data_IF_741506177432
#
_entry.id   IF_741506177432
#
_cell.length_a   1.000
_cell.length_b   1.000
_cell.length_c   1.000
_cell.angle_alpha   90.00
_cell.angle_beta   90.00
_cell.angle_gamma   90.00
#
_symmetry.space_group_name_H-M   'P 1'
#
loop_
_entity.id
_entity.type
_entity.pdbx_description
1 polymer ?
#
# COMPACT_ATOMS: atom_id res chain seq x y z
N UNK A 1 11.97 -8.16 12.60
CA UNK A 1 11.73 -8.73 13.49
C UNK A 1 10.20 -8.83 14.09
N UNK A 2 9.04 -9.23 14.08
CA UNK A 2 7.90 -8.71 14.22
C UNK A 2 7.83 -8.32 15.20
N UNK A 3 6.70 -6.79 15.33
CA UNK A 3 6.61 -6.31 16.41
C UNK A 3 5.29 -6.67 17.07
N UNK A 4 5.84 -6.81 18.07
CA UNK A 4 4.78 -7.63 19.27
C UNK A 4 3.78 -6.41 19.69
N UNK A 5 2.71 -6.83 19.19
CA UNK A 5 1.31 -5.54 19.87
C UNK A 5 0.63 -6.57 20.77
N UNK A 6 0.05 -5.77 21.95
CA UNK A 6 -1.31 -6.14 23.07
C UNK A 6 -2.17 -6.66 22.15
N UNK A 7 -3.23 -7.07 22.54
CA UNK A 7 -4.42 -7.84 21.82
C UNK A 7 -5.37 -6.12 21.90
N UNK A 8 -5.92 -6.30 20.65
CA UNK A 8 -6.77 -5.27 20.77
C UNK A 8 -6.43 -3.94 21.07
N UNK A 9 -4.93 -3.91 20.74
CA UNK A 9 -3.71 -2.47 20.51
C UNK A 9 -3.89 -1.24 19.66
N UNK A 10 -5.18 -1.30 18.77
CA UNK A 10 -4.74 -0.27 17.48
C UNK A 10 -3.56 0.80 17.67
N UNK A 11 -3.70 1.46 18.06
CA UNK A 11 -2.33 2.36 18.20
C UNK A 11 -0.91 1.77 18.21
N UNK A 12 -0.60 0.75 18.56
CA UNK A 12 0.36 0.29 19.18
C UNK A 12 1.16 -0.32 18.02
N UNK A 13 0.50 -0.20 16.51
CA UNK A 13 1.05 -0.34 15.01
C UNK A 13 0.79 0.27 13.96
N UNK A 14 0.98 2.07 14.52
CA UNK A 14 1.34 2.72 13.49
C UNK A 14 1.53 2.60 11.87
N UNK A 15 2.33 1.57 11.86
CA UNK A 15 2.96 1.15 9.99
C UNK A 15 1.43 0.48 9.69
N UNK A 16 0.72 -0.45 10.10
CA UNK A 16 -0.36 -1.60 9.96
C UNK A 16 -1.27 -0.53 9.96
N UNK A 17 -1.71 0.63 10.91
CA UNK A 17 -2.54 1.46 10.84
C UNK A 17 -2.52 2.40 9.56
N UNK A 18 -1.50 2.75 8.88
CA UNK A 18 -1.39 3.85 8.51
C UNK A 18 -1.67 3.16 7.24
N UNK A 19 -1.29 1.80 7.10
CA UNK A 19 -1.41 0.85 5.75
C UNK A 19 -2.81 0.62 5.62
N UNK A 20 -3.91 0.47 6.58
CA UNK A 20 -5.07 -0.25 5.96
C UNK A 20 -6.05 1.29 5.75
N UNK A 21 -5.16 1.88 6.69
CA UNK A 21 -5.81 3.54 6.05
C UNK A 21 -5.48 4.14 4.31
N UNK A 22 -4.34 4.03 4.29
CA UNK A 22 -3.93 4.61 2.82
C UNK A 22 -4.95 3.50 2.06
N UNK A 23 -5.03 2.24 2.49
CA UNK A 23 -6.24 0.80 1.24
C UNK A 23 -7.33 1.46 1.34
N UNK A 24 -7.73 1.96 2.70
CA UNK A 24 -9.03 2.38 2.78
C UNK A 24 -9.47 3.48 1.61
N UNK A 25 -8.83 4.55 1.77
CA UNK A 25 -8.62 6.24 0.84
C UNK A 25 -8.52 5.42 -0.45
N UNK A 26 -7.24 4.80 -1.04
CA UNK A 26 -7.37 4.37 -2.10
C UNK A 26 -8.20 3.47 -2.84
N UNK A 27 -8.13 2.85 -2.69
CA UNK A 27 -9.36 1.63 -3.05
C UNK A 27 -11.13 1.13 -2.28
N UNK A 28 -11.11 1.29 -1.01
CA UNK A 28 -12.48 0.54 -0.64
C UNK A 28 -13.36 1.66 -0.64
N UNK A 29 -13.01 3.28 -0.70
CA UNK A 29 -13.75 4.44 -0.57
C UNK A 29 -14.09 4.80 -2.04
N UNK A 30 -13.75 4.21 -3.19
CA UNK A 30 -14.09 4.07 -4.03
C UNK A 30 -14.56 2.65 -4.98
N UNK A 31 -14.49 1.53 -4.54
CA UNK A 31 -15.20 0.71 -4.98
C UNK A 31 -15.92 -0.08 -4.16
N UNK A 32 -17.32 -0.52 -4.55
CA UNK A 32 -18.25 -1.17 -3.41
C UNK A 32 -17.51 -3.10 -3.81
N UNK A 33 -17.59 -3.63 -3.04
CA UNK A 33 -17.24 -4.90 -3.06
C UNK A 33 -18.25 -6.22 -2.96
N UNK A 34 -18.61 -6.60 -4.37
CA UNK A 34 -19.88 -7.15 -4.36
C UNK A 34 -20.10 -9.03 -3.43
N UNK A 35 -19.22 -9.04 -2.96
CA UNK A 35 -19.00 -10.85 -2.15
C UNK A 35 -17.58 -10.71 -1.37
N UNK A 36 -17.11 -11.49 -0.85
CA UNK A 36 -15.77 -12.07 0.18
C UNK A 36 -14.92 -12.34 -1.12
N UNK A 37 -14.75 -13.24 -2.42
CA UNK A 37 -14.14 -13.39 -3.00
C UNK A 37 -13.32 -12.33 -3.85
N UNK A 38 -14.35 -11.23 -4.53
CA UNK A 38 -13.96 -10.12 -5.12
C UNK A 38 -13.43 -9.20 -4.34
N UNK A 39 -13.50 -8.92 -3.05
CA UNK A 39 -12.85 -8.22 -2.13
C UNK A 39 -10.98 -8.57 -1.56
N UNK A 40 -11.07 -9.73 -1.90
CA UNK A 40 -10.36 -10.75 -1.58
C UNK A 40 -8.91 -10.10 -2.74
N UNK A 41 -9.74 -10.84 -4.08
CA UNK A 41 -8.92 -10.30 -5.69
C UNK A 41 -8.35 -8.62 -5.53
N UNK A 42 -9.25 -7.50 -5.07
CA UNK A 42 -9.37 -6.63 -5.09
C UNK A 42 -7.91 -6.24 -4.46
N UNK A 43 -8.09 -6.58 -3.17
CA UNK A 43 -6.89 -6.68 -1.85
C UNK A 43 -5.66 -7.18 -2.71
N UNK A 44 -5.85 -8.12 -3.28
CA UNK A 44 -4.43 -8.67 -3.67
C UNK A 44 -3.56 -8.08 -4.66
N UNK A 45 -4.71 -7.34 -5.58
CA UNK A 45 -3.85 -6.19 -6.48
C UNK A 45 -3.48 -5.06 -6.02
N UNK A 46 -4.23 -4.69 -5.07
CA UNK A 46 -3.97 -3.19 -4.54
C UNK A 46 -2.27 -3.71 -3.33
N UNK A 47 -2.11 -4.69 -2.76
CA UNK A 47 -1.06 -5.16 -2.16
C UNK A 47 0.13 -4.96 -3.27
N UNK A 48 -0.36 -5.62 -4.44
CA UNK A 48 0.83 -5.92 -5.46
C UNK A 48 0.86 -4.68 -5.77
N UNK A 49 0.16 -3.57 -6.38
CA UNK A 49 0.55 -1.99 -6.61
C UNK A 49 1.29 -1.53 -5.60
N UNK A 50 0.96 -1.36 -4.58
CA UNK A 50 1.35 -0.87 -3.45
C UNK A 50 2.74 -1.02 -3.15
N UNK A 51 3.12 -2.51 -3.28
CA UNK A 51 4.68 -2.94 -3.20
C UNK A 51 5.62 -2.59 -4.51
N UNK A 52 4.58 -2.95 -5.54
CA UNK A 52 5.26 -2.65 -7.23
C UNK A 52 5.12 -1.15 -7.32
N UNK A 53 4.66 -0.84 -7.78
CA UNK A 53 4.14 0.26 -8.34
C UNK A 53 3.65 1.97 -8.05
N UNK A 54 3.45 1.53 -6.86
CA UNK A 54 2.81 2.92 -5.77
C UNK A 54 4.46 3.40 -5.59
N UNK A 55 4.42 4.97 -6.11
CA UNK A 55 5.40 5.73 -5.87
C UNK A 55 5.48 6.48 -4.31
N UNK A 56 6.39 6.07 -3.28
CA UNK A 56 6.66 6.44 -2.13
C UNK A 56 7.49 7.80 -2.02
N UNK A 57 6.49 8.92 -1.67
CA UNK A 57 7.33 9.94 -1.13
C UNK A 57 8.67 9.92 -0.12
N UNK A 58 8.32 9.57 0.73
CA UNK A 58 9.76 8.78 1.65
C UNK A 58 10.94 7.65 1.03
N UNK A 59 10.73 7.33 -0.32
CA UNK A 59 11.57 6.68 -0.90
C UNK A 59 12.11 7.50 -2.33
N UNK A 60 11.89 9.09 -2.27
CA UNK A 60 12.28 9.67 -3.45
C UNK A 60 11.29 9.57 -4.88
N UNK A 61 10.41 8.68 -4.79
CA UNK A 61 9.21 8.87 -5.81
C UNK A 61 9.74 7.18 -6.09
N UNK A 62 10.43 6.53 -5.46
CA UNK A 62 11.06 4.68 -5.41
C UNK A 62 9.84 4.20 -5.30
N UNK A 63 9.47 2.98 -5.46
CA UNK A 63 8.62 1.83 -5.37
C UNK A 63 9.12 0.90 -4.53
N UNK A 64 8.68 -0.01 -3.78
CA UNK A 64 9.30 -0.96 -2.33
C UNK A 64 10.12 -1.63 -3.42
N UNK A 65 9.11 -2.36 -4.35
CA UNK A 65 10.05 -3.40 -5.37
C UNK A 65 11.27 -2.88 -5.96
N UNK A 66 11.44 -1.37 -5.54
CA UNK A 66 12.36 -0.88 -7.01
C UNK A 66 12.56 -1.39 -8.27
N UNK A 67 10.89 -1.01 -9.05
CA UNK A 67 11.16 -0.34 -9.93
C UNK A 67 12.21 0.43 -10.50
N UNK A 68 13.25 -0.05 -11.53
CA UNK A 68 14.39 0.51 -12.09
C UNK A 68 13.65 1.93 -12.54
N UNK A 69 13.73 3.00 -12.14
CA UNK A 69 13.59 4.36 -13.06
C UNK A 69 14.01 4.70 -13.52
N UNK A 70 13.93 4.14 -14.82
CA UNK A 70 15.08 4.62 -15.76
C UNK A 70 14.93 5.68 -15.81
N UNK A 71 16.17 6.43 -15.65
CA UNK A 71 16.31 7.70 -15.23
C UNK A 71 15.93 8.40 -16.59
N UNK A 72 14.92 9.07 -16.69
CA UNK A 72 14.30 9.60 -17.65
C UNK A 72 14.67 11.46 -17.26
N UNK A 73 15.96 11.78 -17.33
CA UNK A 73 16.67 12.70 -17.59
C UNK A 73 16.17 13.46 -19.06
N UNK A 74 15.23 13.84 -19.16
CA UNK A 74 14.81 14.85 -20.58
C UNK A 74 15.22 16.00 -20.01
N UNK A 75 16.16 16.74 -20.98
CA UNK A 75 16.56 17.93 -21.33
C UNK A 75 15.53 19.17 -20.57
N UNK A 76 16.21 20.03 -20.18
CA UNK A 76 16.93 21.52 -20.13
C UNK A 76 17.29 22.44 -20.06
#
# INVERSE_FOLDING_TARGET
>A
MPKRTSFRSPWQNGIAERWVGSCRRDLLDHIVALNERHLKRLLSEYVRYHHEDRTHLGLEQGTPATRSAAHRHLRG
#
